data_IF_378257500155
#
_entry.id   IF_378257500155
#
_cell.length_a   1.000
_cell.length_b   1.000
_cell.length_c   1.000
_cell.angle_alpha   90.00
_cell.angle_beta   90.00
_cell.angle_gamma   90.00
#
_symmetry.space_group_name_H-M   'P 1'
#
loop_
_entity.id
_entity.type
_entity.pdbx_description
1 polymer ?
#
# COMPACT_ATOMS: atom_id res chain seq x y z
N UNK A 1 -9.12 -14.67 2.38
CA UNK A 1 -8.82 -15.48 3.01
C UNK A 1 -7.69 -16.01 3.65
N UNK A 2 -6.17 -15.51 3.19
CA UNK A 2 -4.78 -15.91 3.62
C UNK A 2 -4.32 -14.18 3.25
N UNK A 3 -5.53 -13.18 2.44
CA UNK A 3 -4.64 -11.91 2.31
C UNK A 3 -5.04 -10.70 3.48
N UNK A 4 -4.51 -11.32 4.71
CA UNK A 4 -5.22 -10.68 5.95
C UNK A 4 -4.04 -9.83 7.01
N UNK A 5 -2.67 -10.85 6.40
CA UNK A 5 -1.76 -9.96 7.13
C UNK A 5 -0.93 -8.62 7.54
N UNK A 6 -1.46 -8.10 6.60
CA UNK A 6 -1.30 -5.81 6.90
C UNK A 6 -2.33 -5.45 8.02
N UNK A 7 -3.58 -6.17 7.73
CA UNK A 7 -4.77 -5.93 8.83
C UNK A 7 -4.34 -6.17 10.15
N UNK A 8 -3.95 -7.35 10.33
CA UNK A 8 -3.35 -7.92 11.52
C UNK A 8 -2.65 -7.48 12.27
N UNK A 9 -1.49 -7.11 11.63
CA UNK A 9 -0.20 -6.11 11.80
C UNK A 9 -0.41 -4.99 12.72
N UNK A 10 -1.01 -4.24 11.70
CA UNK A 10 -1.91 -2.51 11.86
C UNK A 10 -2.93 -3.03 13.61
N UNK A 11 -3.30 -4.18 13.93
CA UNK A 11 -4.54 -4.01 14.92
C UNK A 11 -2.80 -4.80 16.18
N UNK A 12 -2.53 -5.42 16.05
CA UNK A 12 -1.30 -5.90 16.82
C UNK A 12 -0.55 -4.96 17.10
N UNK A 13 -0.21 -3.91 16.41
CA UNK A 13 0.59 -2.73 16.45
C UNK A 13 -0.23 -1.94 17.48
N UNK A 14 -1.51 -1.41 17.49
CA UNK A 14 -1.98 -1.00 18.50
C UNK A 14 -2.28 -1.19 19.42
N UNK A 15 -2.34 -2.77 19.84
CA UNK A 15 -2.49 -3.39 21.23
C UNK A 15 -0.92 -3.26 22.03
N UNK A 16 0.06 -3.29 20.91
CA UNK A 16 0.82 -3.49 21.83
C UNK A 16 1.45 -2.16 22.32
N UNK A 17 0.96 -1.17 21.60
CA UNK A 17 1.43 0.52 21.43
C UNK A 17 0.38 0.84 22.98
N UNK A 18 -0.62 0.36 22.96
CA UNK A 18 -1.71 0.11 24.21
C UNK A 18 -1.17 -0.04 25.32
N UNK A 19 -0.71 -1.26 25.25
CA UNK A 19 0.10 -2.75 26.17
C UNK A 19 1.29 -1.33 27.52
N UNK A 20 1.92 -0.86 26.23
CA UNK A 20 3.50 -0.09 26.39
C UNK A 20 3.24 0.91 26.68
N UNK A 21 1.98 1.97 26.77
CA UNK A 21 1.62 3.24 27.18
C UNK A 21 3.00 3.77 26.69
N UNK A 22 2.68 3.87 25.54
CA UNK A 22 3.13 4.72 24.79
C UNK A 22 3.06 6.28 24.89
N UNK A 23 3.79 6.98 24.56
CA UNK A 23 3.08 8.87 25.03
C UNK A 23 3.08 9.20 23.21
N UNK A 24 2.39 8.49 22.29
CA UNK A 24 2.04 9.19 21.22
C UNK A 24 1.02 8.63 20.66
N UNK A 25 0.06 9.58 19.71
CA UNK A 25 -1.47 9.40 19.67
C UNK A 25 -1.02 8.23 18.21
N UNK A 26 -2.08 7.37 18.13
CA UNK A 26 -1.58 6.49 16.83
C UNK A 26 -3.41 5.72 16.71
N UNK A 27 -3.72 6.29 15.26
CA UNK A 27 -4.55 5.47 14.20
C UNK A 27 -4.21 4.48 14.04
N UNK A 28 -5.25 3.78 14.02
CA UNK A 28 -4.96 2.17 13.10
C UNK A 28 -6.43 1.74 12.12
N UNK A 29 -6.54 2.14 10.71
CA UNK A 29 -7.65 1.99 9.61
C UNK A 29 -7.24 0.70 9.13
N UNK A 30 -8.30 -0.12 8.95
CA UNK A 30 -7.80 -1.52 8.03
C UNK A 30 -9.08 -1.42 7.00
N UNK A 31 -8.96 -1.29 5.86
CA UNK A 31 -9.78 -1.60 4.85
C UNK A 31 -9.91 -2.86 4.77
N UNK A 32 -11.25 -3.32 5.30
CA UNK A 32 -11.60 -4.80 5.38
C UNK A 32 -12.73 -4.80 4.19
N UNK A 33 -12.67 -5.68 3.19
CA UNK A 33 -13.05 -5.40 2.29
C UNK A 33 -13.71 -7.33 1.66
N UNK A 34 -14.79 -7.37 0.86
CA UNK A 34 -14.80 -8.62 -0.12
C UNK A 34 -14.46 -8.43 -1.19
N UNK A 35 -13.81 -9.50 -1.57
CA UNK A 35 -13.39 -9.47 -3.21
C UNK A 35 -13.83 -10.95 -3.61
N UNK A 36 -15.17 -10.69 -4.37
CA UNK A 36 -15.73 -11.11 -5.06
C UNK A 36 -16.37 -11.02 -6.22
N UNK A 37 -16.27 -12.34 -7.19
CA UNK A 37 -17.11 -12.49 -8.21
C UNK A 37 -18.27 -12.27 -8.38
N UNK A 38 -18.62 -11.14 -9.18
CA UNK A 38 -20.20 -10.89 -9.09
C UNK A 38 -20.72 -9.73 -9.81
N UNK A 39 -21.81 -9.42 -10.23
CA UNK A 39 -22.57 -8.88 -11.46
C UNK A 39 -22.37 -7.28 -11.30
N UNK A 40 -22.08 -7.11 -10.44
CA UNK A 40 -21.67 -5.59 -9.75
C UNK A 40 -20.09 -5.18 -9.38
N UNK A 41 -19.39 -6.17 -9.62
CA UNK A 41 -18.16 -6.23 -9.41
C UNK A 41 -17.20 -5.46 -10.68
N UNK A 42 -16.56 -4.20 -10.73
CA UNK A 42 -15.87 -3.65 -11.56
C UNK A 42 -15.01 -4.77 -12.47
N UNK A 43 -14.77 -3.83 -13.74
CA UNK A 43 -14.55 -5.40 -14.25
C UNK A 43 -12.97 -4.71 -15.45
N UNK A 44 -11.81 -5.14 -15.82
CA UNK A 44 -11.19 -4.35 -17.04
C UNK A 44 -11.71 -3.23 -17.77
N UNK A 45 -10.50 -1.95 -17.78
CA UNK A 45 -11.53 -0.60 -18.43
C UNK A 45 -12.12 -0.16 -18.22
N UNK A 46 -12.41 -0.26 -17.01
CA UNK A 46 -13.88 0.82 -15.91
C UNK A 46 -12.40 1.46 -15.50
N UNK A 47 -13.17 3.16 -15.01
CA UNK A 47 -12.68 3.78 -14.69
C UNK A 47 -13.34 4.17 -13.16
N UNK A 48 -12.72 3.60 -11.99
CA UNK A 48 -12.68 4.02 -10.96
C UNK A 48 -12.50 5.65 -10.21
N UNK A 49 -13.17 5.99 -9.36
CA UNK A 49 -13.08 7.24 -8.94
C UNK A 49 -12.23 7.23 -7.30
N UNK A 50 -11.20 7.30 -6.95
CA UNK A 50 -10.64 7.20 -5.69
C UNK A 50 -11.42 8.64 -4.39
N UNK A 51 -11.56 8.32 -3.33
CA UNK A 51 -11.81 9.29 -2.68
C UNK A 51 -11.22 10.69 -2.55
N UNK A 52 -10.24 11.07 -2.92
CA UNK A 52 -10.08 12.00 -3.06
C UNK A 52 -9.89 12.84 -4.75
N UNK A 53 -10.92 11.97 -5.37
CA UNK A 53 -11.53 12.39 -6.68
C UNK A 53 -10.48 12.30 -7.64
N UNK A 54 -9.83 11.55 -7.70
CA UNK A 54 -8.17 10.94 -9.03
C UNK A 54 -8.84 9.45 -9.43
N UNK A 55 -9.22 9.51 -11.05
CA UNK A 55 -9.41 8.72 -11.93
C UNK A 55 -8.51 7.69 -11.71
N UNK A 56 -9.08 6.14 -11.59
CA UNK A 56 -8.10 5.06 -11.88
C UNK A 56 -8.57 4.25 -12.82
N UNK A 57 -7.68 3.96 -13.89
CA UNK A 57 -8.34 2.90 -15.36
C UNK A 57 -7.83 1.19 -14.39
N UNK A 58 -8.87 0.77 -14.68
CA UNK A 58 -8.72 -1.04 -14.48
C UNK A 58 -8.14 -1.16 -15.32
N UNK A 59 -6.77 -2.24 -14.63
CA UNK A 59 -6.56 -2.94 -16.13
C UNK A 59 -6.41 -4.66 -15.60
N UNK A 60 -6.51 -4.62 -14.08
CA UNK A 60 -6.52 -5.93 -13.54
C UNK A 60 -7.50 -5.99 -12.18
N UNK A 61 -7.95 -6.99 -12.16
CA UNK A 61 -9.23 -6.76 -11.17
C UNK A 61 -8.54 -7.61 -10.47
N UNK A 62 -7.31 -7.84 -10.00
CA UNK A 62 -6.56 -8.76 -8.93
C UNK A 62 -5.89 -8.00 -8.36
N UNK A 63 -5.49 -6.74 -8.68
CA UNK A 63 -5.23 -4.90 -8.45
C UNK A 63 -5.81 -4.76 -7.46
N UNK A 64 -6.60 -5.17 -7.00
CA UNK A 64 -7.62 -4.77 -5.75
C UNK A 64 -7.36 -4.17 -4.77
N UNK A 65 -6.36 -5.07 -3.47
CA UNK A 65 -5.72 -4.24 -2.61
C UNK A 65 -5.35 -3.11 -2.48
N UNK A 66 -4.44 -2.29 -3.63
CA UNK A 66 -3.96 -1.01 -3.66
C UNK A 66 -5.23 -0.17 -3.80
N UNK A 67 -6.53 -0.10 -4.51
CA UNK A 67 -7.36 0.34 -4.64
C UNK A 67 -8.32 1.07 -3.29
N UNK A 68 -7.97 -0.66 -1.99
CA UNK A 68 -8.61 -0.41 -0.79
C UNK A 68 -7.63 0.44 -0.37
N UNK A 69 -6.14 0.52 -0.52
CA UNK A 69 -5.28 0.87 0.56
C UNK A 69 -5.53 3.00 0.16
N UNK A 70 -5.58 3.01 -1.37
CA UNK A 70 -5.83 4.35 -1.82
C UNK A 70 -6.69 5.06 -1.20
N UNK A 71 -8.33 4.49 -1.01
CA UNK A 71 -8.91 5.41 -0.65
C UNK A 71 -8.71 4.99 1.16
N UNK A 72 -8.32 4.10 1.78
CA UNK A 72 -7.66 4.33 3.46
C UNK A 72 -6.59 5.30 3.57
N UNK A 73 -5.77 5.43 2.75
CA UNK A 73 -4.60 7.07 2.64
C UNK A 73 -5.12 8.29 2.95
N UNK A 74 -6.57 8.04 2.11
CA UNK A 74 -6.87 9.57 1.66
C UNK A 74 -8.24 9.96 2.64
N UNK A 75 -9.17 8.63 3.33
CA UNK A 75 -9.31 8.91 4.66
C UNK A 75 -8.78 9.41 5.98
N UNK A 76 -7.30 8.87 5.99
CA UNK A 76 -6.52 9.09 6.69
C UNK A 76 -6.56 10.55 7.47
N UNK A 77 -6.06 11.13 6.30
CA UNK A 77 -5.58 12.47 5.37
C UNK A 77 -6.70 13.33 5.85
N UNK A 78 -7.98 12.65 5.57
CA UNK A 78 -9.68 13.64 5.59
C UNK A 78 -9.69 13.81 6.94
N UNK A 79 -9.77 12.75 7.68
CA UNK A 79 -10.51 12.72 9.18
C UNK A 79 -9.30 12.56 10.48
N UNK A 80 -8.16 12.85 10.29
CA UNK A 80 -6.64 13.01 11.01
C UNK A 80 -6.18 14.32 10.86
N UNK A 81 -6.11 15.04 11.94
CA UNK A 81 -5.39 16.29 11.72
C UNK A 81 -3.81 16.06 12.05
N UNK A 82 -3.28 17.00 11.57
CA UNK A 82 -1.68 16.63 12.15
C UNK A 82 -0.65 15.47 12.01
N UNK A 83 -1.53 15.06 11.35
CA UNK A 83 -0.09 13.74 10.85
C UNK A 83 1.10 13.71 10.17
N UNK A 84 2.09 13.55 11.74
CA UNK A 84 3.65 13.17 11.03
C UNK A 84 3.80 12.47 10.34
N UNK A 85 3.23 10.60 10.81
CA UNK A 85 3.67 10.17 9.79
C UNK A 85 2.60 9.29 9.30
N UNK A 86 1.99 8.69 7.97
CA UNK A 86 1.66 7.35 7.48
C UNK A 86 2.16 6.01 7.55
N UNK A 87 1.65 4.70 7.97
CA UNK A 87 2.93 3.93 7.52
C UNK A 87 1.42 3.04 6.88
N UNK A 88 1.59 2.37 5.82
CA UNK A 88 0.60 0.77 4.98
C UNK A 88 1.40 -0.54 5.13
N UNK A 89 0.43 -1.29 5.89
CA UNK A 89 0.95 -2.48 5.41
C UNK A 89 0.27 -3.48 4.95
N UNK A 90 0.73 -4.23 3.95
CA UNK A 90 0.19 -4.88 2.87
C UNK A 90 0.44 -6.22 2.39
N UNK A 91 -0.13 -7.22 2.25
CA UNK A 91 0.54 -8.01 1.54
C UNK A 91 0.36 -8.06 -0.28
N UNK A 92 0.61 -7.08 -0.87
CA UNK A 92 0.24 -6.39 -1.77
C UNK A 92 0.20 -6.96 -3.24
N UNK A 93 1.74 -7.28 -3.07
CA UNK A 93 2.50 -8.12 -4.55
C UNK A 93 3.20 -9.18 -4.10
N UNK A 94 2.60 -10.32 -5.38
CA UNK A 94 3.46 -11.68 -5.35
C UNK A 94 5.17 -10.98 -5.89
N UNK A 95 5.17 -9.69 -6.84
CA UNK A 95 6.76 -9.60 -7.49
C UNK A 95 7.26 -9.22 -5.94
N UNK A 96 7.04 -8.86 -4.97
CA UNK A 96 7.64 -8.58 -3.80
C UNK A 96 8.44 -9.65 -3.59
N UNK A 97 7.23 -10.75 -3.51
CA UNK A 97 8.14 -12.30 -3.12
C UNK A 97 9.00 -12.91 -4.07
N UNK A 98 8.42 -12.61 -5.36
CA UNK A 98 9.86 -12.89 -6.17
C UNK A 98 10.99 -11.82 -6.23
N UNK A 99 11.05 -10.81 -6.08
CA UNK A 99 12.20 -9.86 -5.73
C UNK A 99 13.03 -9.71 -4.12
N UNK A 100 12.45 -10.99 -3.55
CA UNK A 100 13.44 -10.56 -2.00
C UNK A 100 12.74 -11.87 -1.21
N UNK A 101 11.75 -12.73 -1.94
CA UNK A 101 11.91 -13.55 -1.50
C UNK A 101 10.73 -14.00 -0.02
N UNK A 102 9.97 -14.97 0.58
CA UNK A 102 8.89 -15.10 1.13
C UNK A 102 9.23 -14.71 2.67
N UNK A 103 10.33 -14.66 3.25
CA UNK A 103 10.93 -13.93 4.21
C UNK A 103 11.07 -12.31 4.75
N UNK A 104 11.28 -11.62 3.21
CA UNK A 104 12.06 -9.84 3.64
C UNK A 104 10.57 -9.08 3.08
N UNK A 105 10.54 -8.50 4.20
CA UNK A 105 9.72 -7.31 3.70
C UNK A 105 9.81 -6.49 2.61
N UNK A 106 9.77 -5.67 1.56
CA UNK A 106 9.84 -4.53 0.98
C UNK A 106 9.19 -3.56 1.62
N UNK A 107 10.42 -2.43 1.74
CA UNK A 107 10.05 -1.56 2.40
C UNK A 107 10.21 -0.10 1.00
N UNK A 108 9.04 0.50 1.16
CA UNK A 108 8.97 1.84 0.08
C UNK A 108 8.49 3.22 0.39
N UNK A 109 8.74 4.07 0.01
CA UNK A 109 8.25 5.48 0.51
C UNK A 109 8.47 6.59 -0.14
N UNK A 110 8.16 7.91 0.18
CA UNK A 110 8.93 9.10 -0.20
C UNK A 110 10.01 9.62 1.19
N UNK A 111 10.09 9.06 2.57
CA UNK A 111 11.10 9.35 3.14
C UNK A 111 12.17 8.44 2.88
N UNK A 112 13.27 8.78 3.08
CA UNK A 112 14.51 7.83 3.12
C UNK A 112 14.84 7.83 4.40
N UNK A 113 14.80 8.90 5.40
CA UNK A 113 14.66 8.55 6.92
C UNK A 113 14.14 7.62 7.34
N UNK A 114 12.57 7.37 7.36
CA UNK A 114 11.81 6.80 7.73
C UNK A 114 12.26 5.52 7.31
N UNK A 115 12.55 5.19 5.83
CA UNK A 115 12.19 3.66 5.52
C UNK A 115 13.93 2.89 5.98
N UNK A 116 14.45 3.95 5.94
CA UNK A 116 15.96 3.23 6.62
C UNK A 116 15.81 2.97 8.45
N UNK A 117 15.13 3.57 9.14
CA UNK A 117 14.43 3.69 10.38
C UNK A 117 13.64 1.97 9.94
N UNK A 118 12.73 2.05 9.35
CA UNK A 118 11.66 0.96 9.34
C UNK A 118 12.24 -0.16 9.44
N UNK A 119 13.77 -0.66 8.18
CA UNK A 119 14.31 -1.81 7.67
C UNK A 119 15.45 -2.07 9.09
N UNK A 120 15.94 -0.94 9.80
CA UNK A 120 17.08 -0.85 10.80
C UNK A 120 15.95 -1.38 12.68
N UNK A 121 15.21 -1.34 12.37
CA UNK A 121 13.75 -1.73 13.34
C UNK A 121 13.47 -3.06 13.16
N UNK A 122 13.31 -3.76 11.93
CA UNK A 122 12.62 -4.53 11.71
C UNK A 122 13.95 -5.94 11.77
N UNK A 123 15.36 -5.50 11.46
CA UNK A 123 16.56 -6.48 12.24
C UNK A 123 16.43 -6.77 13.25
N UNK A 124 16.12 -5.57 14.43
CA UNK A 124 16.11 -5.25 15.77
C UNK A 124 15.19 -6.05 16.39
N UNK A 125 14.15 -6.33 15.66
CA UNK A 125 13.35 -7.29 16.01
C UNK A 125 13.11 -8.77 15.54
N UNK A 126 14.32 -9.20 14.92
CA UNK A 126 14.64 -9.99 13.94
C UNK A 126 13.24 -10.68 13.01
N UNK A 127 12.98 -9.43 12.23
CA UNK A 127 12.69 -9.73 10.97
C UNK A 127 13.67 -9.15 9.88
N UNK A 128 13.23 -9.60 8.63
CA UNK A 128 14.19 -9.40 7.32
C UNK A 128 13.48 -7.91 6.64
N UNK A 129 13.71 -6.97 6.09
CA UNK A 129 13.42 -6.00 5.33
C UNK A 129 14.27 -5.42 4.46
N UNK A 130 14.19 -5.10 3.15
CA UNK A 130 15.16 -4.30 2.18
C UNK A 130 14.13 -3.32 1.65
N UNK A 131 15.05 -2.07 1.35
CA UNK A 131 14.73 -0.91 0.99
C UNK A 131 14.01 -1.18 -0.77
N UNK A 132 12.83 -1.11 -1.42
CA UNK A 132 12.88 -0.64 -2.81
C UNK A 132 12.59 0.07 -3.27
N UNK A 133 13.36 1.09 -3.83
CA UNK A 133 13.64 2.52 -4.26
C UNK A 133 12.26 3.24 -5.38
N UNK A 134 12.13 3.65 -5.19
CA UNK A 134 10.78 4.95 -6.29
C UNK A 134 11.94 5.31 -7.68
N UNK A 135 11.63 4.94 -8.55
CA UNK A 135 11.95 5.84 -9.91
C UNK A 135 11.11 6.45 -10.99
N UNK A 136 11.38 7.28 -11.49
CA UNK A 136 10.74 8.12 -12.59
C UNK A 136 10.52 7.02 -13.59
N UNK A 137 11.31 6.28 -14.16
CA UNK A 137 10.73 5.34 -15.33
C UNK A 137 9.73 4.35 -14.80
N UNK A 138 9.43 3.73 -13.86
CA UNK A 138 7.99 2.89 -13.41
C UNK A 138 7.19 3.75 -13.36
N UNK A 139 7.44 4.84 -12.56
CA UNK A 139 6.39 6.00 -12.13
C UNK A 139 5.71 6.22 -13.71
N UNK A 140 6.46 6.14 -15.01
CA UNK A 140 5.07 6.32 -16.17
C UNK A 140 4.99 5.49 -16.84
N UNK A 141 4.87 4.03 -15.84
CA UNK A 141 4.67 2.73 -16.70
C UNK A 141 3.57 2.60 -15.75
N UNK A 142 2.65 3.27 -14.57
CA UNK A 142 1.39 3.62 -14.31
C UNK A 142 0.64 5.09 -14.69
N UNK A 143 1.13 5.35 -16.04
CA UNK A 143 0.12 6.08 -16.44
C UNK A 143 -1.20 5.70 -17.43
N UNK A 144 -2.30 6.31 -17.21
CA UNK A 144 -3.52 6.33 -18.27
C UNK A 144 -3.17 7.45 -19.33
N UNK A 145 -4.18 6.95 -20.39
CA UNK A 145 -4.79 7.78 -21.55
C UNK A 145 -5.94 8.09 -21.33
N UNK A 146 -6.76 7.48 -20.60
CA UNK A 146 -8.04 8.08 -20.20
C UNK A 146 -8.40 8.18 -18.62
N UNK A 147 -7.37 8.15 -17.73
CA UNK A 147 -7.91 8.01 -16.25
C UNK A 147 -6.43 8.95 -15.97
N UNK A 148 -6.23 9.26 -14.39
CA UNK A 148 -5.28 9.97 -13.98
C UNK A 148 -3.97 9.19 -13.77
N UNK A 149 -4.77 8.20 -13.62
CA UNK A 149 -3.69 6.77 -13.22
C UNK A 149 -4.40 5.25 -13.47
N UNK A 150 -2.75 4.34 -13.49
CA UNK A 150 -3.64 3.02 -14.00
C UNK A 150 -3.69 1.95 -12.66
N UNK A 151 -4.42 1.31 -12.09
CA UNK A 151 -4.40 0.28 -11.10
C UNK A 151 -2.95 -0.64 -11.09
N UNK A 152 -2.54 -0.93 -12.06
CA UNK A 152 -1.11 -1.88 -12.36
C UNK A 152 -0.53 -1.28 -13.83
N UNK A 153 1.43 -1.11 -13.52
CA UNK A 153 1.88 -1.31 -15.00
C UNK A 153 1.32 -2.13 -16.31
N UNK A 154 1.43 -1.85 -17.60
CA UNK A 154 1.71 -2.61 -18.66
C UNK A 154 2.63 -3.61 -18.93
N UNK A 155 3.97 -3.81 -18.17
CA UNK A 155 4.99 -4.49 -17.96
C UNK A 155 4.83 -5.12 -16.73
N UNK A 156 4.77 -6.34 -15.93
CA UNK A 156 5.19 -6.96 -15.20
C UNK A 156 6.58 -6.46 -13.89
N UNK A 157 7.73 -6.15 -14.94
CA UNK A 157 8.81 -5.45 -14.47
C UNK A 157 8.21 -4.24 -13.12
N UNK A 158 9.11 -4.47 -12.00
CA UNK A 158 8.89 -4.04 -10.58
C UNK A 158 7.72 -3.90 -10.48
N UNK A 159 7.04 -4.59 -10.40
CA UNK A 159 5.72 -4.69 -9.89
C UNK A 159 5.42 -4.39 -8.69
N UNK A 160 6.61 -4.76 -7.45
CA UNK A 160 6.30 -4.15 -6.16
C UNK A 160 6.45 -2.69 -6.22
N UNK A 161 7.44 -2.33 -6.71
CA UNK A 161 7.22 -0.59 -7.00
C UNK A 161 6.20 0.06 -7.63
N UNK A 162 5.89 -0.15 -8.85
CA UNK A 162 4.97 0.39 -9.25
C UNK A 162 3.83 0.23 -8.62
N UNK A 163 3.16 -0.84 -7.65
CA UNK A 163 2.20 -0.82 -6.21
C UNK A 163 2.59 0.64 -5.43
N UNK A 164 3.96 0.55 -4.75
CA UNK A 164 4.29 1.20 -3.91
C UNK A 164 3.98 2.81 -4.60
N UNK A 165 4.70 3.12 -5.98
CA UNK A 165 3.84 4.59 -6.32
C UNK A 165 2.56 4.79 -6.82
N UNK A 166 2.17 3.95 -7.20
CA UNK A 166 0.78 3.74 -6.89
C UNK A 166 0.28 4.64 -5.81
N UNK A 167 0.19 4.39 -4.65
CA UNK A 167 -0.24 4.59 -3.55
C UNK A 167 0.40 5.98 -3.20
N UNK A 168 1.68 6.17 -3.17
CA UNK A 168 2.22 7.65 -3.31
C UNK A 168 1.72 8.67 -4.18
N UNK A 169 0.58 8.14 -4.77
CA UNK A 169 -0.34 9.31 -5.45
C UNK A 169 -1.55 9.75 -4.77
N UNK A 170 -1.69 8.71 -3.17
CA UNK A 170 -2.86 9.31 -2.66
C UNK A 170 -2.13 9.49 -1.27
N UNK A 171 -0.99 10.37 -1.20
CA UNK A 171 -0.37 10.88 0.11
C UNK A 171 -0.20 12.35 -0.45
#
# INVERSE_FOLDING_TARGET
>A
KSDKSGGCAVMSTLWAIAKLELPFEVHGIVGAVENMIGGNAYKPDDVLKAKNGKTIEIRNTDAEGRLVLADCLCYAQDEIKDIDYIFDYATLTGACVVGVGEYTKGVMGNNEILKRNAVLSALKSGEYATTLDFNRFLKKAIKSEIADICNIARTRYGGAITAGMFLDNFI
#
